data_IF_142798518136
#
_entry.id   IF_142798518136
#
_cell.length_a   1.000
_cell.length_b   1.000
_cell.length_c   1.000
_cell.angle_alpha   90.00
_cell.angle_beta   90.00
_cell.angle_gamma   90.00
#
_symmetry.space_group_name_H-M   'P 1'
#
loop_
_entity.id
_entity.type
_entity.pdbx_description
1 polymer ?
#
# COMPACT_ATOMS: atom_id res chain seq x y z
N UNK A 1 -29.92 -88.59 31.44
CA UNK A 1 -31.11 -87.87 31.22
C UNK A 1 -31.14 -86.45 32.03
N UNK A 2 -31.68 -85.00 30.93
CA UNK A 2 -32.00 -83.56 31.05
C UNK A 2 -30.58 -83.59 30.51
N UNK A 3 -31.12 -81.95 29.01
CA UNK A 3 -32.24 -81.92 28.65
C UNK A 3 -31.52 -80.77 27.75
N UNK A 4 -32.21 -80.96 26.59
CA UNK A 4 -32.32 -79.35 25.40
C UNK A 4 -32.39 -78.08 26.26
N UNK A 5 -32.32 -76.99 26.01
CA UNK A 5 -32.85 -76.05 25.72
C UNK A 5 -32.03 -74.70 24.77
N UNK A 6 -32.84 -74.52 23.87
CA UNK A 6 -32.19 -73.17 22.65
C UNK A 6 -32.57 -71.87 23.18
N UNK A 7 -31.85 -70.91 22.18
CA UNK A 7 -32.42 -69.88 21.97
C UNK A 7 -31.51 -68.63 22.57
N UNK A 8 -31.12 -67.71 21.90
CA UNK A 8 -31.10 -65.82 21.94
C UNK A 8 -30.13 -65.62 22.77
N UNK A 9 -29.17 -64.77 22.39
CA UNK A 9 -28.87 -63.69 22.14
C UNK A 9 -28.03 -62.77 23.08
N UNK A 10 -27.05 -62.55 23.02
CA UNK A 10 -26.04 -61.41 23.65
C UNK A 10 -24.73 -60.78 22.92
N UNK A 11 -24.29 -59.64 22.61
CA UNK A 11 -23.14 -59.16 21.93
C UNK A 11 -22.04 -59.66 22.62
N UNK A 12 -21.02 -59.89 21.86
CA UNK A 12 -19.53 -59.96 22.31
C UNK A 12 -18.91 -59.08 21.07
N UNK A 13 -18.60 -57.53 21.24
CA UNK A 13 -17.71 -56.93 20.15
C UNK A 13 -16.36 -57.31 20.56
N UNK A 14 -15.30 -57.34 19.84
CA UNK A 14 -13.37 -57.64 19.51
C UNK A 14 -13.44 -56.73 19.72
N UNK A 15 -12.54 -56.47 20.70
CA UNK A 15 -11.88 -55.09 21.02
C UNK A 15 -10.86 -54.84 20.55
N UNK A 16 -10.64 -54.22 19.11
CA UNK A 16 -9.21 -54.09 18.07
C UNK A 16 -8.90 -52.92 19.08
N UNK A 17 -7.62 -53.07 18.94
CA UNK A 17 -6.41 -51.60 19.29
C UNK A 17 -6.29 -51.07 18.86
N UNK A 18 -7.30 -50.08 18.26
CA UNK A 18 -6.83 -48.78 17.35
C UNK A 18 -5.46 -48.09 17.48
N UNK A 19 -4.17 -48.70 16.96
CA UNK A 19 -3.12 -47.77 17.12
C UNK A 19 -2.95 -46.14 16.28
N UNK A 20 -3.04 -45.35 17.14
CA UNK A 20 -3.25 -43.99 16.87
C UNK A 20 -2.28 -43.53 16.07
N UNK A 21 -2.16 -43.30 15.00
CA UNK A 21 -1.44 -43.11 14.11
C UNK A 21 -0.77 -41.13 14.55
N UNK A 22 0.47 -40.55 14.50
CA UNK A 22 0.42 -39.51 14.93
C UNK A 22 -0.16 -38.31 14.40
N UNK A 23 -0.82 -37.35 15.33
CA UNK A 23 -1.14 -36.00 13.85
C UNK A 23 -0.07 -35.39 13.68
N UNK A 24 0.08 -35.53 12.40
CA UNK A 24 0.87 -34.83 11.27
C UNK A 24 0.84 -33.60 12.07
N UNK A 25 1.70 -32.65 12.51
CA UNK A 25 2.04 -31.57 13.04
C UNK A 25 1.52 -30.40 11.87
N UNK A 26 0.58 -29.84 12.16
CA UNK A 26 0.60 -28.60 10.89
C UNK A 26 1.40 -27.82 10.90
N UNK A 27 1.86 -28.60 9.58
CA UNK A 27 2.84 -27.06 8.86
C UNK A 27 2.37 -25.61 9.17
N UNK A 28 3.58 -24.85 9.87
CA UNK A 28 3.45 -23.97 10.64
C UNK A 28 2.62 -23.22 9.16
N UNK A 29 2.03 -21.92 9.42
CA UNK A 29 1.76 -21.00 8.28
C UNK A 29 2.64 -20.51 7.71
N UNK A 30 2.72 -21.12 6.45
CA UNK A 30 4.27 -20.62 5.29
C UNK A 30 3.92 -19.36 5.12
N UNK A 31 5.27 -18.28 6.03
CA UNK A 31 5.22 -17.06 5.33
C UNK A 31 5.29 -16.53 4.34
N UNK A 32 4.51 -15.02 4.23
CA UNK A 32 4.06 -14.63 2.71
C UNK A 32 4.88 -15.09 1.35
N UNK A 33 4.47 -15.72 0.52
CA UNK A 33 5.44 -16.48 -0.63
C UNK A 33 6.42 -15.65 -0.52
N UNK A 34 7.64 -15.08 -0.80
CA UNK A 34 8.48 -14.21 -0.82
C UNK A 34 8.45 -14.02 -2.42
N UNK A 35 7.64 -12.50 -2.67
CA UNK A 35 7.50 -12.20 -4.21
C UNK A 35 9.15 -11.94 -4.84
N UNK A 36 9.70 -12.88 -5.60
CA UNK A 36 11.27 -12.83 -5.78
C UNK A 36 11.37 -11.60 -6.55
N UNK A 37 9.78 -10.75 -7.05
CA UNK A 37 10.17 -9.20 -7.54
C UNK A 37 11.27 -8.11 -7.33
N UNK A 38 12.64 -8.22 -8.33
CA UNK A 38 13.65 -7.27 -7.70
C UNK A 38 13.22 -5.82 -7.79
N UNK A 39 13.42 -4.90 -7.21
CA UNK A 39 13.07 -3.45 -7.36
C UNK A 39 13.55 -2.71 -8.55
N UNK A 40 12.21 -2.08 -9.34
CA UNK A 40 12.70 -1.63 -10.36
C UNK A 40 12.77 0.18 -10.02
N UNK A 41 13.81 0.68 -11.20
CA UNK A 41 13.89 2.17 -11.20
C UNK A 41 13.79 2.39 -12.46
N UNK A 42 12.95 3.89 -12.88
CA UNK A 42 12.65 4.38 -13.78
C UNK A 42 12.43 5.85 -13.81
N UNK A 43 12.46 6.60 -14.66
CA UNK A 43 12.74 7.82 -14.78
C UNK A 43 11.55 8.33 -15.70
N UNK A 44 10.50 9.32 -15.27
CA UNK A 44 8.98 9.82 -16.01
C UNK A 44 9.43 10.96 -16.42
N UNK A 45 9.37 11.54 -17.45
CA UNK A 45 9.50 13.27 -17.83
C UNK A 45 8.24 14.35 -18.40
N UNK A 46 7.97 14.70 -18.44
CA UNK A 46 7.12 15.49 -19.22
C UNK A 46 7.30 15.69 -20.77
N UNK A 47 6.75 15.74 -21.72
CA UNK A 47 6.98 16.03 -22.55
C UNK A 47 6.07 17.22 -23.21
N UNK A 48 6.05 18.56 -23.16
CA UNK A 48 5.58 19.18 -23.88
C UNK A 48 4.01 19.31 -24.35
N UNK A 49 4.32 18.34 -25.68
CA UNK A 49 3.26 18.11 -26.17
C UNK A 49 2.59 16.80 -26.21
N UNK A 50 2.88 15.87 -25.50
CA UNK A 50 2.68 14.47 -25.68
C UNK A 50 2.42 14.02 -23.92
N UNK A 51 2.84 14.95 -22.77
CA UNK A 51 2.71 14.80 -21.49
C UNK A 51 3.51 14.03 -20.56
N UNK A 52 3.17 13.55 -19.96
CA UNK A 52 4.35 12.79 -19.09
C UNK A 52 4.40 11.24 -19.84
N UNK A 53 5.49 10.60 -19.54
CA UNK A 53 6.01 9.79 -20.30
C UNK A 53 7.39 8.82 -19.74
N UNK A 54 7.13 7.60 -19.99
CA UNK A 54 8.34 6.67 -19.54
C UNK A 54 9.42 7.07 -20.35
N UNK A 55 10.85 7.14 -19.88
CA UNK A 55 12.17 7.83 -20.72
C UNK A 55 13.02 6.92 -20.49
N UNK A 56 13.29 5.91 -19.32
CA UNK A 56 14.32 4.91 -18.67
C UNK A 56 13.94 3.90 -18.01
N UNK A 57 14.50 2.57 -17.78
CA UNK A 57 14.04 1.48 -17.24
C UNK A 57 15.36 1.05 -16.70
N UNK A 58 15.62 0.84 -15.34
CA UNK A 58 16.67 0.26 -14.57
C UNK A 58 16.10 -1.12 -13.90
N UNK A 59 17.39 -1.96 -14.26
CA UNK A 59 16.92 -3.41 -12.93
C UNK A 59 15.87 -4.42 -14.17
N UNK A 60 15.75 -4.25 -15.35
CA UNK A 60 15.60 -4.57 -16.54
C UNK A 60 16.64 -5.55 -17.17
N UNK A 61 15.91 -6.03 -18.39
CA UNK A 61 16.87 -6.31 -19.73
C UNK A 61 16.53 -5.61 -20.53
N UNK A 62 17.65 -4.68 -21.00
CA UNK A 62 17.74 -4.07 -22.05
C UNK A 62 16.66 -4.14 -23.51
N UNK A 63 16.11 -3.05 -23.69
CA UNK A 63 14.33 -2.82 -24.55
C UNK A 63 13.37 -3.35 -23.66
N UNK A 64 13.43 -3.91 -22.79
CA UNK A 64 12.37 -4.23 -21.83
C UNK A 64 11.44 -2.57 -21.35
N UNK A 65 9.98 -3.03 -21.74
CA UNK A 65 8.99 -1.80 -21.10
C UNK A 65 8.26 -2.29 -20.08
N UNK A 66 8.23 -2.74 -18.98
CA UNK A 66 7.32 -3.05 -18.13
C UNK A 66 6.40 -2.47 -17.50
N UNK A 67 6.25 -0.89 -18.22
CA UNK A 67 4.60 -0.91 -18.35
C UNK A 67 3.99 -0.92 -19.56
N UNK A 68 4.36 -1.03 -20.84
CA UNK A 68 3.80 -1.74 -21.58
C UNK A 68 3.33 -2.99 -21.49
N UNK A 69 4.73 -3.89 -20.93
CA UNK A 69 4.12 -5.42 -21.08
C UNK A 69 3.29 -5.65 -19.49
N UNK A 70 3.02 -5.03 -18.27
CA UNK A 70 2.11 -4.82 -17.42
C UNK A 70 1.03 -4.18 -17.88
N UNK A 71 0.34 -3.03 -19.04
CA UNK A 71 -0.19 -2.45 -18.66
C UNK A 71 -0.26 -1.34 -17.98
N UNK A 72 0.86 -0.34 -17.69
CA UNK A 72 1.24 0.55 -16.89
C UNK A 72 0.54 1.95 -17.23
N UNK A 73 -0.16 2.31 -18.36
CA UNK A 73 -0.39 3.13 -18.86
C UNK A 73 -0.55 4.59 -18.08
N UNK A 74 -0.76 4.29 -16.93
CA UNK A 74 -1.08 5.49 -16.19
C UNK A 74 -0.18 5.83 -15.34
N UNK A 75 1.13 5.16 -14.72
CA UNK A 75 2.36 5.15 -14.39
C UNK A 75 2.56 6.46 -14.87
N UNK A 76 2.93 7.35 -15.59
CA UNK A 76 3.37 8.26 -15.46
C UNK A 76 2.87 9.87 -15.22
N UNK A 77 1.20 9.63 -15.29
CA UNK A 77 0.33 10.33 -14.24
C UNK A 77 0.17 10.26 -12.85
N UNK A 78 0.93 8.65 -12.52
CA UNK A 78 0.79 9.13 -10.74
C UNK A 78 2.33 9.06 -10.35
N UNK A 79 3.16 9.25 -11.60
CA UNK A 79 4.63 9.72 -11.03
C UNK A 79 4.98 11.32 -10.98
N UNK A 80 4.16 11.84 -11.52
CA UNK A 80 3.98 13.45 -11.74
C UNK A 80 2.59 13.66 -11.25
N UNK A 81 2.32 13.71 -9.99
CA UNK A 81 1.04 14.43 -9.30
C UNK A 81 0.79 16.12 -10.08
N UNK A 82 -0.64 15.93 -10.10
CA UNK A 82 -1.15 17.39 -10.84
C UNK A 82 -0.41 18.26 -10.22
N UNK A 83 -0.17 18.45 -9.14
CA UNK A 83 0.35 19.51 -7.95
C UNK A 83 1.57 19.70 -8.07
N UNK A 84 2.25 18.86 -8.69
CA UNK A 84 3.97 18.65 -8.41
C UNK A 84 4.53 19.89 -9.29
N UNK A 85 3.89 21.02 -9.93
CA UNK A 85 4.60 21.97 -10.96
C UNK A 85 4.41 22.88 -9.66
N UNK A 86 3.76 23.30 -8.21
CA UNK A 86 3.99 24.08 -7.45
C UNK A 86 5.13 23.80 -6.17
N UNK A 87 6.17 22.88 -6.27
CA UNK A 87 6.74 22.71 -5.40
C UNK A 87 8.77 22.02 -6.31
N UNK A 88 9.51 22.61 -5.48
CA UNK A 88 10.78 22.19 -6.50
C UNK A 88 11.09 20.80 -6.16
N UNK A 89 10.50 19.71 -4.93
CA UNK A 89 10.32 18.80 -4.82
C UNK A 89 9.07 18.22 -4.39
N UNK A 90 8.49 16.92 -5.05
CA UNK A 90 7.14 16.08 -4.13
C UNK A 90 7.44 14.63 -4.38
N UNK A 91 6.60 14.05 -3.46
CA UNK A 91 6.40 12.76 -3.34
C UNK A 91 5.23 12.25 -3.68
N UNK A 92 5.00 11.43 -4.83
CA UNK A 92 3.76 10.64 -4.81
C UNK A 92 3.85 9.12 -4.63
N UNK A 93 3.25 8.45 -4.33
CA UNK A 93 3.03 6.76 -3.82
C UNK A 93 1.49 6.37 -4.36
N UNK A 94 1.91 5.01 -5.17
CA UNK A 94 0.79 4.49 -5.85
C UNK A 94 1.05 3.21 -5.76
N UNK A 95 0.27 2.29 -6.26
CA UNK A 95 -0.15 0.95 -6.82
C UNK A 95 -0.18 0.76 -7.81
N UNK A 96 0.41 -0.32 -8.42
CA UNK A 96 0.21 -1.01 -9.54
C UNK A 96 -0.11 -2.43 -9.42
N UNK A 97 -0.98 -3.41 -10.58
CA UNK A 97 -1.08 -4.43 -10.86
C UNK A 97 -0.45 -5.04 -11.70
N UNK A 98 0.46 -5.82 -10.97
CA UNK A 98 1.25 -6.88 -11.86
C UNK A 98 0.26 -8.22 -12.38
N UNK A 99 -0.17 -8.27 -13.58
CA UNK A 99 -0.82 -9.43 -14.35
C UNK A 99 -0.06 -10.62 -13.84
N UNK A 100 -1.32 -11.53 -14.04
CA UNK A 100 -0.78 -13.39 -13.65
C UNK A 100 -0.10 -13.25 -14.82
N UNK A 101 1.22 -14.03 -14.54
CA UNK A 101 2.38 -14.48 -15.38
C UNK A 101 2.20 -15.80 -15.60
N UNK A 102 2.87 -16.73 -16.63
CA UNK A 102 3.01 -18.28 -16.21
C UNK A 102 4.03 -18.71 -15.39
N UNK A 103 4.66 -17.83 -14.75
CA UNK A 103 5.61 -17.71 -13.76
C UNK A 103 5.13 -17.20 -11.70
N UNK A 104 3.87 -16.85 -12.00
CA UNK A 104 3.42 -15.93 -10.70
C UNK A 104 2.17 -15.51 -10.90
N UNK A 105 1.49 -15.37 -9.78
CA UNK A 105 0.27 -15.19 -9.21
C UNK A 105 0.28 -13.50 -10.12
N UNK A 106 -1.38 -12.97 -9.95
CA UNK A 106 -1.25 -11.75 -10.25
C UNK A 106 -0.72 -11.31 -8.96
N UNK A 107 -0.46 -9.58 -8.62
CA UNK A 107 -0.30 -9.18 -7.33
C UNK A 107 -0.15 -7.57 -7.20
N UNK A 108 0.01 -7.50 -6.32
CA UNK A 108 -0.01 -5.61 -5.98
C UNK A 108 1.83 -5.42 -5.81
N UNK A 109 2.01 -4.30 -6.43
CA UNK A 109 3.34 -3.68 -6.37
C UNK A 109 2.95 -2.13 -5.91
N UNK A 110 4.00 -1.44 -5.17
CA UNK A 110 4.42 -0.13 -4.83
C UNK A 110 4.65 0.69 -5.68
N UNK A 111 4.98 1.69 -6.42
CA UNK A 111 5.75 3.24 -6.42
C UNK A 111 5.82 4.01 -5.35
N UNK A 112 6.91 4.53 -5.61
CA UNK A 112 7.02 5.63 -4.67
C UNK A 112 7.81 6.76 -5.87
N UNK A 113 7.17 7.74 -5.80
CA UNK A 113 7.68 9.03 -7.18
C UNK A 113 8.82 10.04 -6.37
N UNK A 114 9.58 10.54 -6.86
CA UNK A 114 10.41 11.98 -6.19
C UNK A 114 10.56 12.42 -7.63
N UNK A 115 9.35 13.63 -7.57
CA UNK A 115 9.51 14.51 -8.54
C UNK A 115 10.12 15.45 -8.45
N UNK A 116 11.48 15.90 -9.33
CA UNK A 116 11.76 17.62 -9.40
C UNK A 116 11.85 18.28 -10.15
N UNK A 117 12.08 19.73 -9.93
CA UNK A 117 12.18 20.89 -11.06
C UNK A 117 13.59 21.22 -11.56
N UNK A 118 13.86 21.87 -12.63
CA UNK A 118 15.00 22.04 -12.71
C UNK A 118 14.77 23.44 -14.14
N UNK A 119 15.22 24.87 -14.27
CA UNK A 119 15.31 25.58 -15.25
C UNK A 119 16.05 25.15 -16.29
N UNK A 120 15.75 25.05 -17.58
CA UNK A 120 15.98 24.63 -18.42
C UNK A 120 17.31 25.37 -19.01
N UNK A 121 17.62 26.64 -18.63
CA UNK A 121 18.60 27.38 -18.42
C UNK A 121 20.47 26.91 -17.87
N UNK A 122 19.64 25.83 -17.13
CA UNK A 122 20.83 25.46 -16.10
C UNK A 122 21.37 24.52 -16.43
N UNK A 123 20.92 23.44 -17.92
CA UNK A 123 20.87 22.40 -18.34
C UNK A 123 22.49 22.63 -19.23
N UNK A 124 23.33 21.64 -18.94
CA UNK A 124 24.39 21.50 -19.36
C UNK A 124 23.90 21.47 -21.35
N UNK A 125 23.26 20.54 -21.33
CA UNK A 125 23.29 19.66 -22.88
C UNK A 125 21.38 20.68 -22.96
N UNK A 126 20.86 21.28 -23.43
CA UNK A 126 19.64 21.79 -23.86
C UNK A 126 19.17 21.06 -24.98
N UNK A 127 18.63 19.78 -25.40
CA UNK A 127 17.94 19.56 -26.54
C UNK A 127 16.96 20.04 -27.09
N UNK A 128 16.56 20.13 -28.41
CA UNK A 128 15.94 20.97 -29.21
C UNK A 128 14.52 20.70 -28.65
N UNK A 129 14.10 19.70 -28.07
CA UNK A 129 12.89 19.10 -27.73
C UNK A 129 12.01 19.97 -25.94
N UNK A 130 13.02 20.75 -25.98
CA UNK A 130 13.13 21.11 -24.44
C UNK A 130 12.75 22.70 -24.53
N UNK A 131 10.98 22.91 -25.15
CA UNK A 131 10.77 24.15 -25.62
C UNK A 131 10.43 24.57 -24.52
N UNK A 132 10.10 24.06 -22.98
CA UNK A 132 9.38 25.09 -21.68
C UNK A 132 10.48 25.33 -20.78
N UNK A 133 10.19 26.66 -20.31
CA UNK A 133 11.28 27.27 -19.21
C UNK A 133 12.00 26.38 -18.04
N UNK A 134 11.36 25.48 -17.60
CA UNK A 134 11.11 24.21 -16.86
C UNK A 134 11.07 22.71 -17.44
N UNK A 135 12.63 21.82 -17.08
CA UNK A 135 12.40 20.36 -17.28
C UNK A 135 11.46 20.15 -16.28
N UNK A 136 10.55 18.92 -16.19
CA UNK A 136 10.51 18.31 -14.81
C UNK A 136 10.76 16.68 -15.40
N UNK A 137 11.20 16.27 -14.16
CA UNK A 137 11.25 15.11 -13.93
C UNK A 137 11.06 13.75 -12.84
N UNK A 138 10.89 12.69 -12.71
CA UNK A 138 10.18 11.95 -11.73
C UNK A 138 11.14 10.62 -11.36
N UNK A 139 11.91 10.49 -10.57
CA UNK A 139 12.42 8.90 -10.42
C UNK A 139 11.45 8.08 -9.66
N UNK A 140 10.94 7.04 -10.52
CA UNK A 140 10.25 6.27 -9.50
C UNK A 140 11.15 5.06 -9.22
N UNK A 141 10.55 4.46 -8.03
CA UNK A 141 11.10 3.26 -7.55
C UNK A 141 10.25 2.18 -6.94
N UNK A 142 9.55 1.00 -7.80
CA UNK A 142 8.64 -0.15 -8.00
C UNK A 142 9.08 -0.94 -6.89
N UNK A 143 8.56 -0.97 -5.73
CA UNK A 143 8.90 -2.84 -4.82
C UNK A 143 7.57 -3.12 -5.21
N UNK A 144 7.75 -4.23 -4.22
CA UNK A 144 6.65 -5.66 -3.59
C UNK A 144 6.09 -5.64 -2.59
N UNK A 145 6.67 -4.33 -1.73
CA UNK A 145 6.32 -4.21 -0.56
C UNK A 145 6.19 -2.58 -0.28
N UNK A 146 5.62 -2.10 0.22
CA UNK A 146 5.97 -0.71 1.23
C UNK A 146 6.77 -0.20 2.21
N UNK A 147 6.75 -1.57 2.97
CA UNK A 147 7.20 -1.80 4.40
C UNK A 147 8.31 -0.68 4.48
N UNK A 148 9.50 -0.46 3.28
CA UNK A 148 10.79 0.58 3.26
C UNK A 148 10.53 2.16 2.88
N UNK A 149 9.64 2.28 2.61
CA UNK A 149 8.73 3.43 2.03
C UNK A 149 9.62 4.60 2.73
N UNK A 150 9.54 4.40 4.07
CA UNK A 150 10.49 5.74 4.67
C UNK A 150 11.83 5.35 4.67
N UNK A 151 12.71 4.56 4.63
CA UNK A 151 13.79 4.68 3.77
C UNK A 151 14.22 5.28 2.50
N UNK A 152 13.21 4.62 2.18
CA UNK A 152 13.33 4.40 0.54
C UNK A 152 13.18 6.21 0.08
N UNK A 153 12.07 7.03 0.37
CA UNK A 153 11.74 8.30 0.31
C UNK A 153 12.79 8.99 0.69
N UNK A 154 13.71 8.74 1.62
CA UNK A 154 15.15 9.65 2.09
C UNK A 154 16.12 9.26 0.98
N UNK A 155 16.59 8.09 0.86
CA UNK A 155 17.11 7.56 -0.37
C UNK A 155 17.36 8.19 -1.71
N UNK A 156 15.70 8.45 -2.15
CA UNK A 156 15.61 8.22 -3.37
C UNK A 156 15.69 9.95 -3.34
N UNK A 157 15.54 10.44 -2.53
CA UNK A 157 15.26 12.42 -2.23
C UNK A 157 17.02 12.48 -3.07
N UNK A 158 17.73 11.69 -1.69
CA UNK A 158 19.13 12.08 -1.81
C UNK A 158 19.47 11.94 -3.52
N UNK A 159 19.29 10.44 -4.03
CA UNK A 159 19.78 10.33 -5.26
C UNK A 159 19.03 11.25 -6.25
N UNK A 160 17.90 11.37 -6.46
CA UNK A 160 17.46 12.43 -7.59
C UNK A 160 17.94 13.56 -6.97
N UNK A 161 18.24 14.42 -5.97
CA UNK A 161 18.48 15.79 -5.68
C UNK A 161 19.97 15.51 -6.71
N UNK A 162 20.89 14.22 -6.32
CA UNK A 162 22.26 14.47 -6.85
C UNK A 162 22.12 14.13 -8.50
N UNK A 163 21.22 13.47 -8.58
CA UNK A 163 20.70 13.21 -10.62
C UNK A 163 20.69 14.15 -11.27
N UNK A 164 19.99 15.26 -10.61
CA UNK A 164 19.13 16.79 -10.82
C UNK A 164 20.37 17.75 -10.72
N UNK A 165 21.29 17.45 -9.93
CA UNK A 165 22.78 18.70 -9.63
C UNK A 165 23.67 18.18 -10.74
N UNK A 166 23.75 17.09 -11.95
CA UNK A 166 24.54 16.77 -12.53
C UNK A 166 24.01 17.72 -13.81
N UNK A 167 22.99 18.29 -13.76
CA UNK A 167 22.54 19.14 -15.06
C UNK A 167 22.78 18.50 -16.59
N UNK A 168 23.01 17.50 -16.61
CA UNK A 168 22.91 16.60 -17.82
C UNK A 168 22.16 14.84 -17.47
N UNK A 169 20.75 14.86 -17.78
CA UNK A 169 20.22 13.82 -17.87
C UNK A 169 20.34 12.45 -18.90
N UNK A 170 21.45 12.68 -19.35
CA UNK A 170 22.20 11.85 -20.50
C UNK A 170 22.91 10.78 -19.73
N UNK A 171 23.91 11.15 -18.68
CA UNK A 171 24.58 10.40 -17.35
C UNK A 171 23.40 10.05 -16.29
N UNK A 172 22.88 8.46 -16.87
CA UNK A 172 21.98 7.49 -15.81
C UNK A 172 23.01 6.81 -14.95
N UNK A 173 24.29 7.05 -14.52
CA UNK A 173 24.79 5.64 -14.23
C UNK A 173 24.46 6.01 -12.20
N UNK A 174 24.44 7.37 -12.17
CA UNK A 174 23.71 7.00 -10.60
C UNK A 174 22.13 6.61 -10.67
N UNK A 175 21.71 6.16 -10.99
CA UNK A 175 20.28 5.84 -11.26
C UNK A 175 20.20 4.40 -11.35
N UNK A 176 21.26 3.77 -12.24
CA UNK A 176 21.86 2.29 -12.05
C UNK A 176 22.40 1.92 -11.32
N UNK A 177 23.25 2.42 -10.43
CA UNK A 177 23.89 1.58 -9.44
C UNK A 177 22.90 2.30 -7.73
N UNK A 178 22.08 3.07 -8.55
CA UNK A 178 21.26 2.84 -7.10
C UNK A 178 20.19 1.79 -7.09
N UNK A 179 19.56 1.30 -8.85
CA UNK A 179 19.40 0.29 -8.75
C UNK A 179 19.68 -0.91 -8.29
N UNK A 180 20.76 -1.23 -8.80
CA UNK A 180 21.68 -2.15 -7.84
C UNK A 180 21.83 -2.32 -6.88
N UNK A 181 22.30 -0.94 -5.96
CA UNK A 181 22.20 -1.26 -4.75
C UNK A 181 20.63 -1.44 -3.78
N UNK A 182 19.47 -1.64 -4.54
CA UNK A 182 18.24 -2.29 -3.73
C UNK A 182 18.21 -3.64 -4.48
N UNK A 183 18.30 -3.37 -5.62
CA UNK A 183 18.42 -5.04 -5.89
C UNK A 183 19.11 -6.15 -4.94
N UNK A 184 20.63 -5.67 -4.04
CA UNK A 184 21.83 -6.15 -3.81
C UNK A 184 20.93 -6.16 -2.33
N UNK A 185 20.32 -5.21 -1.62
CA UNK A 185 19.83 -5.17 -0.16
C UNK A 185 18.64 -5.86 -0.13
N UNK A 186 17.57 -6.34 -1.21
CA UNK A 186 16.82 -7.07 -0.99
C UNK A 186 17.32 -8.93 -1.36
N UNK A 187 18.23 -8.86 -2.32
CA UNK A 187 18.84 -10.49 -2.24
C UNK A 187 19.41 -10.73 -1.04
N UNK A 188 20.10 -9.98 -0.38
CA UNK A 188 20.99 -10.21 0.75
C UNK A 188 20.06 -10.16 2.14
N UNK A 189 18.92 -10.25 1.84
CA UNK A 189 17.35 -10.28 3.44
C UNK A 189 17.64 -9.27 3.70
N UNK A 190 18.87 -8.00 3.90
CA UNK A 190 18.98 -7.70 5.00
C UNK A 190 17.87 -6.76 5.28
N UNK A 191 16.42 -6.70 4.80
CA UNK A 191 15.64 -6.25 4.41
C UNK A 191 14.54 -7.21 5.40
N UNK A 192 14.77 -8.49 5.74
CA UNK A 192 14.30 -9.68 6.80
C UNK A 192 14.84 -9.52 8.18
N UNK A 193 15.89 -8.41 8.64
CA UNK A 193 16.35 -8.86 10.15
C UNK A 193 15.89 -7.71 10.90
N UNK A 194 15.40 -6.79 10.56
CA UNK A 194 14.50 -5.79 10.74
C UNK A 194 12.93 -5.91 10.66
N UNK A 195 12.49 -7.32 10.90
CA UNK A 195 10.88 -7.04 10.41
C UNK A 195 10.15 -7.30 11.66
N UNK A 196 10.74 -7.17 13.02
CA UNK A 196 9.47 -7.28 14.27
C UNK A 196 9.35 -5.47 14.52
N UNK A 197 10.04 -4.62 13.92
CA UNK A 197 10.23 -2.99 13.77
C UNK A 197 9.00 -2.71 12.74
N UNK A 198 7.73 -2.54 12.96
CA UNK A 198 6.86 -1.74 12.09
C UNK A 198 7.93 0.32 11.41
N UNK A 199 8.48 -0.19 10.74
CA UNK A 199 9.63 1.23 10.21
C UNK A 199 8.33 1.84 9.96
N UNK A 200 8.70 2.86 10.44
CA UNK A 200 7.29 4.11 10.38
C UNK A 200 7.79 4.73 8.81
N UNK A 201 6.42 4.76 8.05
CA UNK A 201 6.50 5.23 6.71
C UNK A 201 6.55 6.66 6.45
N UNK A 202 7.26 7.46 7.08
CA UNK A 202 7.49 8.92 6.94
C UNK A 202 6.59 9.83 7.70
N UNK A 203 4.98 9.62 8.35
CA UNK A 203 4.43 9.94 9.71
C UNK A 203 4.64 9.20 10.68
N UNK A 204 4.79 10.01 11.49
CA UNK A 204 4.87 9.06 13.43
C UNK A 204 3.06 9.01 13.26
N UNK A 205 2.88 7.82 13.75
CA UNK A 205 1.42 7.59 14.55
C UNK A 205 1.24 8.59 15.30
N UNK A 206 2.05 8.90 15.77
CA UNK A 206 1.67 10.16 17.13
C UNK A 206 1.35 11.46 16.34
N UNK A 207 2.11 11.90 14.86
CA UNK A 207 1.35 13.46 14.03
C UNK A 207 0.01 12.85 13.75
N UNK A 208 -0.59 11.68 13.03
CA UNK A 208 -1.76 11.27 12.97
C UNK A 208 -2.84 11.27 14.04
N UNK A 209 -2.44 10.90 15.18
CA UNK A 209 -3.27 11.02 16.63
C UNK A 209 -3.23 12.37 16.88
N UNK A 210 -2.19 13.56 17.00
CA UNK A 210 -2.29 14.96 17.45
C UNK A 210 -3.11 15.49 16.35
N UNK A 211 -2.53 15.26 15.00
CA UNK A 211 -3.84 15.93 13.76
C UNK A 211 -5.44 15.85 13.94
N UNK A 212 -5.50 14.35 14.03
CA UNK A 212 -6.81 14.04 13.48
C UNK A 212 -7.48 13.87 15.49
N UNK A 213 -7.02 13.31 16.20
CA UNK A 213 -7.43 13.53 17.28
C UNK A 213 -8.56 12.33 18.18
N UNK A 214 -9.55 12.54 18.05
CA UNK A 214 -10.74 11.71 18.01
C UNK A 214 -11.52 11.18 16.97
N UNK A 215 -10.98 12.26 15.52
CA UNK A 215 -11.18 11.33 14.49
C UNK A 215 -10.02 10.57 13.93
N UNK A 216 -9.34 10.37 14.35
CA UNK A 216 -8.55 9.39 13.97
C UNK A 216 -8.84 7.89 14.37
N UNK A 217 -9.81 7.95 15.79
CA UNK A 217 -11.30 6.51 15.54
C UNK A 217 -12.23 6.68 14.49
N UNK A 218 -12.47 7.80 14.15
CA UNK A 218 -13.08 7.66 13.54
C UNK A 218 -13.03 7.26 12.15
N UNK A 219 -11.87 7.78 11.59
CA UNK A 219 -11.14 7.02 10.00
C UNK A 219 -10.76 5.67 10.35
N UNK A 220 -10.18 5.51 11.52
CA UNK A 220 -9.85 4.01 11.54
C UNK A 220 -10.65 3.28 11.83
N UNK A 221 -12.05 3.35 12.42
CA UNK A 221 -13.77 2.51 12.24
C UNK A 221 -13.79 2.64 11.02
N UNK A 222 -13.87 4.00 10.09
CA UNK A 222 -14.38 3.96 8.93
C UNK A 222 -13.44 2.85 7.63
N UNK A 223 -12.49 2.73 8.25
CA UNK A 223 -11.28 1.70 7.29
C UNK A 223 -11.68 0.43 7.44
N UNK A 224 -12.44 -0.56 9.03
CA UNK A 224 -12.79 -1.27 9.31
C UNK A 224 -14.17 -1.62 8.35
N UNK A 225 -15.05 -0.71 8.45
CA UNK A 225 -16.38 -1.03 7.72
C UNK A 225 -16.11 -0.46 6.13
N UNK A 226 -14.83 -0.44 5.54
CA UNK A 226 -14.44 -0.63 4.18
C UNK A 226 -15.63 0.33 3.17
N UNK A 227 -15.92 1.26 3.41
CA UNK A 227 -16.45 2.41 2.77
C UNK A 227 -15.52 2.83 1.41
N UNK A 228 -16.07 3.57 0.80
CA UNK A 228 -15.42 4.66 -0.29
C UNK A 228 -14.93 5.78 0.19
N UNK A 229 -13.52 5.56 0.91
CA UNK A 229 -12.84 6.70 1.33
C UNK A 229 -12.26 7.57 0.38
N UNK A 230 -12.63 8.78 0.61
CA UNK A 230 -11.92 9.48 -0.44
C UNK A 230 -10.42 10.96 -0.09
N UNK A 231 -9.41 10.56 0.07
CA UNK A 231 -8.53 12.19 0.38
C UNK A 231 -8.29 12.82 -0.46
N UNK A 232 -8.65 14.10 -0.52
CA UNK A 232 -8.18 15.41 -0.53
C UNK A 232 -7.16 15.87 -0.07
N UNK A 233 -6.20 16.21 -1.03
CA UNK A 233 -5.50 17.61 -0.58
C UNK A 233 -3.83 18.16 -1.37
N UNK A 234 -3.78 18.97 -1.28
CA UNK A 234 -3.16 20.15 -1.98
C UNK A 234 -1.48 19.60 -2.36
N UNK A 235 -1.18 18.66 -1.42
CA UNK A 235 0.23 18.37 -0.84
C UNK A 235 0.24 16.61 -1.32
N UNK A 236 0.45 16.05 -2.11
CA UNK A 236 0.90 14.61 -2.83
C UNK A 236 1.65 13.62 -1.66
N UNK A 237 2.68 14.38 -0.93
CA UNK A 237 3.51 13.54 -0.05
C UNK A 237 2.77 13.49 1.30
N UNK A 238 1.88 14.41 2.19
CA UNK A 238 1.09 14.00 3.03
C UNK A 238 -0.39 13.10 3.07
N UNK A 239 -0.68 13.20 1.51
CA UNK A 239 -1.63 12.85 1.28
C UNK A 239 -1.48 11.31 1.53
N UNK A 240 -0.61 10.99 0.86
CA UNK A 240 -0.37 9.72 0.55
C UNK A 240 0.41 9.13 2.13
N UNK A 241 0.60 9.89 2.62
CA UNK A 241 1.32 9.75 4.18
C UNK A 241 0.35 9.22 5.25
N UNK A 242 -0.84 10.28 5.18
CA UNK A 242 -1.97 9.80 6.01
C UNK A 242 -3.02 8.44 5.84
N UNK A 243 -2.61 8.32 4.55
CA UNK A 243 -3.72 6.89 4.30
C UNK A 243 -2.84 5.66 4.68
N UNK A 244 -1.19 5.65 4.71
CA UNK A 244 -0.38 4.67 5.17
C UNK A 244 -0.26 4.22 6.56
N UNK A 245 -0.32 5.96 7.27
CA UNK A 245 -0.58 5.30 8.47
C UNK A 245 -2.11 5.38 9.18
N UNK A 246 -3.04 5.31 8.92
CA UNK A 246 -4.08 4.78 8.73
C UNK A 246 -4.11 3.40 8.62
N UNK A 247 -3.44 2.96 7.72
CA UNK A 247 -3.41 1.22 7.13
C UNK A 247 -2.89 0.66 8.43
N UNK A 248 -1.61 1.59 8.88
CA UNK A 248 -0.50 1.01 9.61
C UNK A 248 -1.24 0.52 10.92
N UNK A 249 -2.50 1.11 11.42
CA UNK A 249 -2.94 0.86 12.46
C UNK A 249 -3.57 -0.51 12.77
N UNK A 250 -3.35 -0.93 12.06
CA UNK A 250 -4.40 -2.59 11.44
C UNK A 250 -2.79 -3.50 12.07
N UNK A 251 -2.46 -4.70 12.67
CA UNK A 251 -1.37 -4.87 13.00
C UNK A 251 -1.33 -6.36 11.95
N UNK A 252 0.03 -5.97 10.91
CA UNK A 252 0.85 -6.78 10.15
C UNK A 252 -0.28 -6.31 8.55
N UNK A 253 -1.16 -4.96 8.23
CA UNK A 253 -1.66 -5.23 7.30
C UNK A 253 -0.81 -4.69 5.72
N UNK A 254 0.37 -3.91 6.35
CA UNK A 254 1.02 -3.36 5.12
C UNK A 254 2.01 -4.64 4.81
N UNK A 255 2.40 -5.46 5.56
CA UNK A 255 2.84 -6.82 5.02
C UNK A 255 1.92 -7.87 3.86
N UNK A 256 0.59 -7.39 3.72
CA UNK A 256 -0.58 -8.07 3.23
C UNK A 256 -1.43 -7.41 2.49
N UNK A 257 -0.59 -6.34 1.72
CA UNK A 257 -1.34 -5.71 0.76
C UNK A 257 -1.31 -6.16 -0.84
N UNK A 258 -0.83 -7.37 -1.00
CA UNK A 258 -1.17 -8.14 -2.30
C UNK A 258 -1.91 -7.98 -3.29
N UNK A 259 -3.36 -7.93 -2.34
CA UNK A 259 -4.51 -8.25 -3.31
C UNK A 259 -5.54 -6.83 -3.40
N UNK A 260 -4.31 -5.61 -2.96
CA UNK A 260 -5.26 -4.17 -2.98
C UNK A 260 -4.76 -2.88 -4.07
N UNK A 261 -4.01 -3.29 -5.44
CA UNK A 261 -4.04 -2.84 -6.64
C UNK A 261 -4.74 -2.66 -7.38
N UNK A 262 -5.86 -4.17 -7.79
CA UNK A 262 -6.89 -4.21 -8.28
C UNK A 262 -8.07 -4.71 -7.94
N UNK A 263 -9.17 -4.18 -7.88
CA UNK A 263 -10.63 -4.86 -7.53
C UNK A 263 -10.82 -6.57 -7.87
N UNK A 264 -10.59 -6.82 -8.68
CA UNK A 264 -10.42 -8.63 -8.64
C UNK A 264 -9.60 -9.32 -8.35
N UNK A 265 -8.68 -8.82 -7.19
CA UNK A 265 -7.24 -9.44 -6.46
C UNK A 265 -8.25 -10.28 -5.40
N UNK A 266 -7.60 -11.59 -5.39
CA UNK A 266 -8.44 -12.10 -3.84
C UNK A 266 -7.73 -13.20 -3.84
N UNK A 267 -6.43 -13.34 -3.70
CA UNK A 267 -5.38 -14.21 -3.47
C UNK A 267 -5.55 -14.58 -1.85
N UNK A 268 -5.98 -13.93 -0.90
CA UNK A 268 -5.65 -13.88 0.05
C UNK A 268 -7.25 -14.82 0.82
N UNK A 269 -8.18 -14.43 0.35
CA UNK A 269 -9.27 -15.36 0.97
C UNK A 269 -9.16 -16.72 0.18
N UNK A 270 -8.42 -17.43 -0.77
CA UNK A 270 -8.52 -18.44 -1.39
C UNK A 270 -7.64 -19.13 -0.21
N UNK A 271 -6.42 -18.57 0.29
CA UNK A 271 -5.34 -19.18 1.15
C UNK A 271 -6.40 -19.29 2.46
N UNK A 272 -7.05 -18.43 3.05
CA UNK A 272 -7.59 -18.60 4.09
C UNK A 272 -7.49 -20.30 4.90
N UNK A 273 -6.97 -20.36 6.15
CA UNK A 273 -7.02 -21.08 7.02
C UNK A 273 -7.52 -21.10 8.28
N UNK A 274 -8.09 -21.68 9.34
CA UNK A 274 -8.32 -21.95 10.61
C UNK A 274 -7.31 -22.23 10.99
N UNK A 275 -6.79 -21.32 11.88
CA UNK A 275 -5.53 -21.51 12.77
C UNK A 275 -6.05 -22.62 13.78
N UNK A 276 -5.19 -23.87 13.99
CA UNK A 276 -5.78 -24.88 14.68
C UNK A 276 -4.77 -24.61 16.13
N UNK A 277 -3.48 -24.39 16.36
CA UNK A 277 -2.70 -24.21 17.18
C UNK A 277 -1.79 -22.91 17.31
N UNK A 278 -1.79 -22.58 18.72
CA UNK A 278 -1.29 -21.33 19.52
C UNK A 278 0.19 -21.56 19.84
N UNK A 279 1.25 -20.69 19.66
CA UNK A 279 2.54 -21.15 20.38
C UNK A 279 2.50 -19.44 21.12
N UNK A 280 2.16 -19.14 21.89
CA UNK A 280 2.50 -17.95 22.87
C UNK A 280 3.63 -17.40 22.90
N UNK A 281 4.81 -17.76 22.63
CA UNK A 281 5.99 -17.21 22.62
C UNK A 281 6.42 -16.86 20.86
N UNK A 282 5.47 -17.00 19.77
CA UNK A 282 5.92 -16.54 18.81
C UNK A 282 4.46 -15.51 18.08
N UNK A 283 5.18 -14.12 18.50
CA UNK A 283 4.20 -13.07 18.20
C UNK A 283 3.35 -13.16 17.12
N UNK A 284 3.45 -13.93 15.13
CA UNK A 284 3.28 -14.19 14.56
C UNK A 284 2.25 -15.08 14.91
N UNK A 285 2.15 -16.09 15.19
CA UNK A 285 1.45 -17.18 15.81
C UNK A 285 0.20 -16.71 16.51
N UNK A 286 0.71 -15.65 17.10
CA UNK A 286 -0.15 -15.33 18.32
C UNK A 286 -1.39 -14.01 17.02
N UNK A 287 -0.99 -13.41 16.62
CA UNK A 287 -1.55 -12.66 15.49
C UNK A 287 -2.15 -13.29 14.75
N UNK A 288 -1.87 -14.49 14.05
CA UNK A 288 -2.62 -15.81 13.30
C UNK A 288 -3.88 -15.80 13.91
N UNK A 289 -3.53 -16.50 14.84
CA UNK A 289 -4.40 -17.00 16.17
C UNK A 289 -5.68 -15.71 15.84
N UNK A 290 -5.53 -14.68 16.48
CA UNK A 290 -6.37 -13.62 16.58
C UNK A 290 -6.95 -13.47 15.51
N UNK A 291 -6.81 -13.75 14.63
CA UNK A 291 -7.11 -13.44 12.91
C UNK A 291 -6.46 -12.33 12.58
N UNK A 292 -5.54 -11.63 12.78
CA UNK A 292 -4.37 -10.65 11.84
C UNK A 292 -4.07 -10.78 11.13
N UNK A 293 -3.08 -10.17 10.13
CA UNK A 293 -4.14 -8.96 10.05
C UNK A 293 -5.67 -8.76 9.31
N UNK A 294 -6.56 -7.71 10.00
CA UNK A 294 -7.77 -8.40 9.34
C UNK A 294 -7.82 -7.66 7.65
N UNK A 295 -7.95 -8.33 6.83
CA UNK A 295 -7.75 -7.68 5.41
C UNK A 295 -8.97 -7.04 5.45
N UNK A 296 -9.08 -5.40 5.05
CA UNK A 296 -9.78 -4.91 4.56
C UNK A 296 -9.46 -4.74 2.84
N UNK A 297 -8.54 -5.00 2.51
CA UNK A 297 -8.48 -5.01 0.75
C UNK A 297 -8.41 -6.69 0.46
N UNK A 298 -9.20 -6.68 0.19
CA UNK A 298 -9.60 -8.18 -1.44
C UNK A 298 -10.99 -7.50 -2.27
N UNK A 299 -11.68 -8.94 -2.66
CA UNK A 299 -12.31 -8.60 -4.12
C UNK A 299 -13.81 -7.55 -4.05
N UNK A 300 -13.20 -7.00 -4.96
CA UNK A 300 -13.67 -5.43 -4.88
C UNK A 300 -13.27 -4.22 -4.13
N UNK A 301 -12.34 -4.44 -3.64
CA UNK A 301 -12.04 -3.30 -3.25
C UNK A 301 -10.47 -2.90 -3.68
N UNK A 302 -10.25 -1.74 -3.65
CA UNK A 302 -8.96 -0.96 -4.30
C UNK A 302 -8.10 -0.09 -3.16
N UNK A 303 -6.71 0.15 -3.33
CA UNK A 303 -6.22 1.26 -2.14
C UNK A 303 -5.19 1.77 -3.51
N UNK A 304 -5.30 3.33 -3.86
CA UNK A 304 -4.68 4.18 -4.35
C UNK A 304 -4.29 4.85 -3.94
N UNK A 305 -2.97 5.10 -3.12
CA UNK A 305 -2.07 6.37 -2.40
C UNK A 305 -2.45 7.42 -3.03
N UNK A 306 -2.18 7.51 -3.67
CA UNK A 306 -2.31 8.52 -5.21
C UNK A 306 -3.16 8.08 -6.07
N UNK A 307 -4.62 8.69 -6.48
CA UNK A 307 -4.97 8.07 -7.86
C UNK A 307 -4.92 9.63 -9.14
N UNK A 308 -4.78 9.33 -10.10
CA UNK A 308 -4.88 10.31 -11.14
C UNK A 308 -6.39 10.23 -11.42
N UNK A 309 -6.68 12.01 -12.24
CA UNK A 309 -8.12 11.81 -12.88
C UNK A 309 -8.22 10.92 -13.84
N UNK A 310 -7.40 10.33 -14.51
CA UNK A 310 -7.48 9.30 -15.48
C UNK A 310 -8.11 7.96 -15.35
N UNK A 311 -7.87 7.56 -13.99
CA UNK A 311 -8.37 6.44 -13.12
C UNK A 311 -9.86 6.49 -12.49
N UNK A 312 -10.75 7.50 -13.14
CA UNK A 312 -11.75 7.92 -11.91
C UNK A 312 -12.83 6.80 -12.08
N UNK A 313 -12.50 6.46 -13.60
CA UNK A 313 -13.59 5.07 -13.56
C UNK A 313 -14.20 3.93 -13.18
N UNK A 314 -12.57 3.87 -12.71
CA UNK A 314 -12.21 2.23 -12.08
C UNK A 314 -12.68 2.51 -10.43
N UNK A 315 -13.25 3.95 -10.31
CA UNK A 315 -13.64 4.40 -8.52
C UNK A 315 -15.12 4.49 -8.83
N UNK A 316 -16.23 4.68 -10.43
CA UNK A 316 -16.95 4.48 -10.74
C UNK A 316 -17.50 3.49 -10.69
N UNK A 317 -16.73 2.55 -10.98
CA UNK A 317 -17.14 1.24 -11.60
C UNK A 317 -17.94 0.18 -10.47
N UNK A 318 -19.13 -0.49 -10.60
CA UNK A 318 -19.82 -1.34 -9.93
C UNK A 318 -19.02 -2.17 -9.22
N UNK A 319 -18.13 -2.93 -9.88
CA UNK A 319 -17.23 -3.96 -9.33
C UNK A 319 -16.12 -3.15 -7.54
N UNK A 320 -16.51 -1.97 -8.06
CA UNK A 320 -15.41 -1.30 -6.88
C UNK A 320 -16.32 -0.76 -6.05
N UNK A 321 -16.24 -1.81 -4.72
CA UNK A 321 -17.70 -1.39 -3.47
C UNK A 321 -16.75 -0.85 -2.53
N UNK A 322 -15.73 -1.22 -2.31
CA UNK A 322 -14.62 -0.19 -1.28
C UNK A 322 -13.42 0.18 -1.65
N UNK A 323 -12.90 1.22 -0.80
CA UNK A 323 -11.37 1.97 -1.75
C UNK A 323 -11.31 3.03 -0.94
N UNK A 324 -9.76 3.00 -0.65
CA UNK A 324 -8.70 3.97 -0.12
C UNK A 324 -8.42 5.22 -0.96
N UNK A 325 -8.46 6.30 -1.48
CA UNK A 325 -8.03 6.58 -2.35
C UNK A 325 -7.99 7.91 -1.90
N UNK A 326 -6.40 9.02 -2.81
CA UNK A 326 -6.17 9.54 -2.55
C UNK A 326 -5.87 10.66 -3.91
N UNK A 327 -6.41 11.70 -3.74
CA UNK A 327 -6.29 12.61 -5.19
C UNK A 327 -5.81 14.29 -4.91
N UNK A 328 -4.73 14.75 -5.59
CA UNK A 328 -4.49 15.97 -5.58
C UNK A 328 -5.75 17.25 -6.07
N UNK A 329 -6.43 16.42 -6.77
CA UNK A 329 -7.26 17.27 -8.11
C UNK A 329 -8.90 17.72 -7.22
N UNK A 330 -8.90 18.59 -7.50
CA UNK A 330 -9.98 19.53 -6.98
C UNK A 330 -11.74 19.51 -7.74
N UNK A 331 -11.76 18.62 -9.33
CA UNK A 331 -12.71 18.13 -9.34
C UNK A 331 -13.44 17.26 -8.88
N UNK A 332 -12.98 15.89 -7.94
CA UNK A 332 -13.13 15.12 -7.40
C UNK A 332 -14.39 15.77 -5.85
N UNK A 333 -13.70 17.35 -5.50
CA UNK A 333 -14.51 17.97 -4.46
C UNK A 333 -15.88 18.19 -4.74
N UNK A 334 -16.07 18.69 -6.25
CA UNK A 334 -17.25 18.87 -6.52
C UNK A 334 -18.05 17.44 -6.78
N UNK A 335 -17.80 16.41 -7.24
CA UNK A 335 -18.65 15.45 -7.87
C UNK A 335 -18.24 14.63 -6.54
N UNK A 336 -18.04 14.75 -5.25
CA UNK A 336 -17.91 13.86 -3.94
C UNK A 336 -18.83 13.22 -3.82
N UNK A 337 -20.53 13.26 -4.47
CA UNK A 337 -21.17 12.54 -4.26
C UNK A 337 -21.75 11.32 -5.17
N UNK A 338 -20.86 11.34 -5.72
CA UNK A 338 -20.49 10.07 -7.06
C UNK A 338 -19.19 9.40 -6.50
N UNK A 339 -18.23 9.83 -5.85
CA UNK A 339 -16.99 9.09 -5.93
C UNK A 339 -16.67 8.66 -4.32
N UNK A 340 -17.33 9.12 -3.23
CA UNK A 340 -17.44 8.80 -2.36
C UNK A 340 -18.23 8.69 -1.21
N UNK A 341 -18.62 7.92 -0.28
CA UNK A 341 -19.36 7.68 0.82
C UNK A 341 -19.05 8.72 2.28
N UNK A 342 -17.51 9.03 2.19
CA UNK A 342 -17.13 9.88 3.21
C UNK A 342 -15.41 10.30 2.17
N UNK A 343 -15.54 12.08 2.62
CA UNK A 343 -14.60 12.77 2.05
C UNK A 343 -13.87 13.48 3.05
N UNK A 344 -12.75 13.20 2.95
CA UNK A 344 -11.27 13.86 3.98
C UNK A 344 -10.67 14.93 3.15
N UNK A 345 -10.89 16.14 3.09
CA UNK A 345 -10.30 17.23 2.82
C UNK A 345 -9.12 18.11 4.12
N UNK A 346 -7.71 17.24 3.72
CA UNK A 346 -5.98 17.62 4.36
C UNK A 346 -6.19 18.78 4.41
N UNK A 347 -6.22 19.64 3.57
CA UNK A 347 -5.96 21.22 3.28
C UNK A 347 -6.85 22.22 4.37
N UNK A 348 -8.37 21.67 4.00
CA UNK A 348 -9.05 22.32 5.56
C UNK A 348 -9.49 21.55 6.91
N UNK A 349 -9.15 20.45 7.21
CA UNK A 349 -8.83 19.10 8.19
C UNK A 349 -10.44 19.22 7.86
N UNK A 350 -11.33 18.96 7.18
CA UNK A 350 -12.56 18.83 7.28
C UNK A 350 -12.65 17.04 6.92
N UNK A 351 -13.68 16.43 7.30
CA UNK A 351 -14.13 14.92 7.69
C UNK A 351 -15.36 15.38 7.03
N UNK A 352 -16.00 15.34 5.75
CA UNK A 352 -17.41 15.10 5.41
C UNK A 352 -18.14 14.07 4.88
N UNK A 353 -19.08 13.33 5.69
CA UNK A 353 -19.74 11.91 5.48
C UNK A 353 -20.67 12.48 4.63
N UNK A 354 -21.25 11.80 3.41
CA UNK A 354 -22.69 11.90 2.62
C UNK A 354 -23.83 10.73 3.13
N UNK A 355 -22.56 9.83 3.54
CA UNK A 355 -24.07 8.76 3.93
C UNK A 355 -24.58 8.55 5.25
N UNK A 356 -25.63 8.72 5.46
CA UNK A 356 -26.15 8.87 6.95
C UNK A 356 -26.22 7.63 7.96
N UNK A 357 -26.56 6.34 6.88
CA UNK A 357 -26.01 5.07 7.90
C UNK A 357 -24.74 5.16 8.71
N UNK A 358 -23.65 5.32 7.22
CA UNK A 358 -22.38 5.24 7.58
C UNK A 358 -22.06 6.70 9.06
N UNK A 359 -22.87 7.43 8.76
CA UNK A 359 -22.66 8.85 10.12
C UNK A 359 -23.01 7.91 11.58
N UNK A 360 -24.21 7.26 11.05
CA UNK A 360 -24.62 6.96 12.56
C UNK A 360 -23.72 5.19 13.12
N UNK A 361 -23.00 4.73 12.30
CA UNK A 361 -21.94 3.97 12.74
C UNK A 361 -20.81 4.23 12.99
N UNK A 362 -20.57 5.41 12.79
CA UNK A 362 -19.40 6.80 13.48
C UNK A 362 -19.70 6.72 13.89
N UNK A 363 -20.84 7.29 15.24
CA UNK A 363 -21.17 7.82 16.42
C UNK A 363 -20.06 7.27 17.43
N UNK A 364 -18.94 8.19 17.82
CA UNK A 364 -18.42 7.48 18.92
C UNK A 364 -18.93 7.66 20.36
N UNK A 365 -18.62 6.73 21.48
CA UNK A 365 -19.18 6.83 22.51
C UNK A 365 -18.88 7.68 23.38
N UNK A 366 -18.85 7.75 24.61
CA UNK A 366 -18.24 9.11 25.48
C UNK A 366 -17.00 8.23 26.01
N UNK A 367 -17.36 6.55 26.28
CA UNK A 367 -15.80 6.54 26.04
C UNK A 367 -14.86 6.73 25.29
N UNK A 368 -14.86 6.39 24.04
CA UNK A 368 -13.93 6.74 22.61
C UNK A 368 -13.66 7.90 22.91
N UNK A 369 -14.24 8.85 23.27
CA UNK A 369 -13.80 10.65 23.39
C UNK A 369 -12.78 10.82 24.22
N UNK A 370 -12.88 9.79 25.18
CA UNK A 370 -12.02 10.00 26.84
C UNK A 370 -10.29 9.52 26.11
N UNK A 371 -10.72 8.47 25.57
CA UNK A 371 -9.40 7.54 24.99
C UNK A 371 -8.30 8.84 24.20
N UNK A 372 -9.04 9.16 23.21
CA UNK A 372 -8.12 10.25 22.18
C UNK A 372 -8.27 11.59 22.73
N UNK A 373 -8.19 12.16 24.07
CA UNK A 373 -8.10 13.74 24.09
C UNK A 373 -6.99 13.00 24.75
N UNK A 374 -5.68 13.81 23.83
CA UNK A 374 -4.42 13.93 24.00
C UNK A 374 -4.46 14.71 25.72
N UNK A 375 -3.70 14.61 26.22
CA UNK A 375 -3.25 15.56 27.61
C UNK A 375 -2.79 16.33 27.08
N UNK A 376 -3.08 17.21 26.82
CA UNK A 376 -2.36 19.04 26.53
C UNK A 376 -1.68 19.41 27.46
N UNK A 377 0.03 19.29 26.61
CA UNK A 377 0.73 20.05 27.57
C UNK A 377 0.74 21.00 28.67
N UNK A 378 0.79 19.93 30.07
CA UNK A 378 0.82 20.71 31.10
C UNK A 378 2.04 21.56 30.94
N UNK A 379 1.96 23.12 30.62
CA UNK A 379 3.00 23.78 31.24
C UNK A 379 3.75 23.71 32.12
N UNK A 380 4.92 24.18 31.82
CA UNK A 380 6.01 23.95 33.13
C UNK A 380 6.03 25.15 33.23
N UNK A 381 4.56 25.32 34.48
CA UNK A 381 4.51 26.07 35.08
C UNK A 381 5.43 26.30 36.40
N UNK A 382 6.88 26.48 36.66
CA UNK A 382 8.03 26.57 37.55
C UNK A 382 9.26 26.82 37.11
#
# INVERSE_FOLDING_TARGET
MSGQDDDSSQNGAEAQSVLLSPIDSPRPPDSPSASSFAPLVTVVGFHHARGPEVESWFGVDDGVDPAADFGWSLLPFMALSDGAHASEEDFSYFTLLRPKTDSAPATSLFGISCTRQLDSSQLLNRPADVTRSTVQKAVVVIADTPQFFGMLRERLSIVTQAWFAQRDFTDSDILRHFQESLADEKARGAIKSDSDRDQYLGMSLRELVHEFKWQTLVLFKCCLLQPKMLFFGSRCDRLCMVQFSLISLIPGLLRNLQDCADPELDSYEKKLSQPTSLQSSNRSSLLSFMGLPLQIFGKGSFFGPYTPLQQLDVLADFGTKSYLVGSTNSLLLQQRDRYSDILINLDEDTVAITSTSLKSALALTAADRRRCTVPGRRGSGR
#
